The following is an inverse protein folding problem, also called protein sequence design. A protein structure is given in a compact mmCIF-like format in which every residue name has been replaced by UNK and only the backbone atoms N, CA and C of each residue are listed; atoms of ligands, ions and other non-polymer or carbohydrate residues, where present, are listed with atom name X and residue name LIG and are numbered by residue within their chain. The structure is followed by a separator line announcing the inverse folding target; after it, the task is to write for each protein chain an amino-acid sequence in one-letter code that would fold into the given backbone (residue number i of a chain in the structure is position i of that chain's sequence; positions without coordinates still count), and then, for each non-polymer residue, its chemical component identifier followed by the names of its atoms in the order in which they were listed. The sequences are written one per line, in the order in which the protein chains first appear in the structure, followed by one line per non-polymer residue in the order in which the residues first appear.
data_IF_374060974014
#
_entry.id   IF_374060974014
#
_cell.length_a   1.000
_cell.length_b   1.000
_cell.length_c   1.000
_cell.angle_alpha   90.00
_cell.angle_beta   90.00
_cell.angle_gamma   90.00
#
_symmetry.space_group_name_H-M   'P 1'
#
loop_
_entity.id
_entity.type
_entity.pdbx_description
1 polymer ?
#
# COMPACT_ATOMS: atom_id res chain seq x y z
N UNK A 1 -7.58 -9.66 -2.82
CA UNK A 1 -7.11 -10.11 -2.07
C UNK A 1 -7.36 -8.98 -0.57
N UNK A 2 -7.47 -9.52 0.85
CA UNK A 2 -7.74 -9.12 1.99
C UNK A 2 -6.13 -8.29 2.60
N UNK A 3 -6.12 -7.13 2.52
CA UNK A 3 -4.96 -6.70 2.86
C UNK A 3 -5.45 -5.82 4.47
N UNK A 4 -4.42 -6.04 5.65
CA UNK A 4 -4.84 -4.85 6.84
C UNK A 4 -3.64 -4.52 6.97
N UNK A 5 -3.61 -2.97 6.85
CA UNK A 5 -1.93 -2.02 7.43
C UNK A 5 -2.58 -2.07 9.21
N UNK A 6 -1.10 -2.38 9.62
CA UNK A 6 -1.51 -2.34 10.89
C UNK A 6 -0.27 -1.14 11.38
N UNK A 7 -0.26 -0.06 12.45
CA UNK A 7 0.67 0.41 13.08
C UNK A 7 0.52 0.19 15.20
N UNK A 8 1.06 0.18 16.18
CA UNK A 8 0.58 0.36 17.10
C UNK A 8 1.95 1.29 18.19
N UNK A 9 1.19 1.82 19.16
CA UNK A 9 1.91 2.86 20.10
C UNK A 9 1.83 1.77 21.42
N UNK A 10 3.02 1.98 22.00
CA UNK A 10 3.69 1.14 23.23
C UNK A 10 4.31 1.92 24.01
N UNK A 11 4.25 1.97 25.59
CA UNK A 11 4.69 2.35 26.92
C UNK A 11 6.25 2.13 26.73
N UNK A 12 6.90 1.89 25.75
CA UNK A 12 8.52 1.45 25.61
C UNK A 12 8.62 0.65 24.30
N UNK A 13 9.88 0.15 24.43
CA UNK A 13 10.41 -0.31 23.42
C UNK A 13 10.96 -1.73 23.28
N UNK A 14 10.63 -2.21 24.45
CA UNK A 14 11.03 -4.05 24.78
C UNK A 14 9.80 -4.75 25.39
N UNK A 15 8.83 -5.75 24.68
CA UNK A 15 7.98 -6.05 25.70
C UNK A 15 8.40 -6.90 26.27
N UNK A 16 9.45 -7.29 26.51
CA UNK A 16 10.48 -8.24 28.06
C UNK A 16 10.86 -7.06 29.05
N UNK A 17 10.98 -5.83 28.91
CA UNK A 17 11.07 -5.07 29.60
C UNK A 17 9.82 -4.72 30.78
N UNK A 18 8.59 -5.66 30.09
CA UNK A 18 6.94 -5.09 30.81
C UNK A 18 6.98 -4.42 30.48
N UNK A 19 6.75 -3.50 28.80
CA UNK A 19 6.15 -2.49 28.09
C UNK A 19 5.21 -3.15 27.48
N UNK A 20 3.70 -2.36 27.31
CA UNK A 20 2.73 -3.17 27.27
C UNK A 20 1.96 -2.07 25.75
N UNK A 21 1.11 -2.55 24.63
CA UNK A 21 0.99 -1.48 23.97
C UNK A 21 -0.43 -0.93 24.65
N UNK A 22 -0.45 0.23 23.93
CA UNK A 22 -1.42 1.27 24.55
C UNK A 22 -2.46 1.97 23.24
N UNK A 23 -2.04 1.46 22.26
CA UNK A 23 -2.94 1.60 20.83
C UNK A 23 -2.79 0.96 19.56
N UNK A 24 -4.06 0.45 19.34
CA UNK A 24 -3.94 -0.34 18.20
C UNK A 24 -5.01 0.43 16.75
N UNK A 25 -3.93 0.69 15.66
CA UNK A 25 -4.79 1.20 14.57
C UNK A 25 -4.54 0.48 13.26
N UNK A 26 -6.04 0.05 12.49
CA UNK A 26 -5.70 -0.81 11.47
C UNK A 26 -6.57 -0.44 10.33
N UNK A 27 -5.85 -0.13 8.90
CA UNK A 27 -6.47 0.12 7.82
C UNK A 27 -7.25 -1.05 6.63
N UNK A 28 -8.04 -1.14 6.34
CA UNK A 28 -8.79 -2.32 5.53
C UNK A 28 -8.48 -2.32 4.36
N UNK A 29 -7.83 -2.67 3.46
CA UNK A 29 -7.88 -2.71 1.69
C UNK A 29 -8.05 -3.97 0.97
N UNK A 30 -9.21 -3.69 0.07
CA UNK A 30 -9.56 -4.79 -0.42
C UNK A 30 -9.27 -4.63 -1.99
N UNK A 31 -8.12 -5.14 -2.65
CA UNK A 31 -7.95 -4.99 -4.07
C UNK A 31 -7.19 -3.75 -4.19
N UNK A 32 -6.44 -3.25 -3.52
CA UNK A 32 -5.56 -1.88 -3.55
C UNK A 32 -6.34 -0.53 -2.91
N UNK A 33 -7.36 -1.12 -2.78
CA UNK A 33 -8.32 0.08 -2.07
C UNK A 33 -9.12 0.44 -1.02
N UNK A 34 -8.90 1.41 -0.22
CA UNK A 34 -9.37 1.39 1.33
C UNK A 34 -10.74 1.24 1.30
N UNK A 35 -11.31 0.53 2.46
CA UNK A 35 -13.16 0.50 2.37
C UNK A 35 -13.52 0.76 3.50
N UNK A 36 -12.67 1.86 4.30
CA UNK A 36 -13.49 2.78 5.50
C UNK A 36 -13.33 1.38 6.68
N UNK A 37 -13.23 0.34 6.28
CA UNK A 37 -13.54 -0.43 7.28
C UNK A 37 -12.02 -0.72 8.82
N UNK A 38 -11.89 0.03 9.29
CA UNK A 38 -11.16 0.38 10.42
C UNK A 38 -10.71 -0.49 11.43
N UNK A 39 -10.00 -0.61 12.28
CA UNK A 39 -10.04 -1.18 13.60
C UNK A 39 -8.99 -0.23 14.18
N UNK A 40 -9.70 0.22 15.74
CA UNK A 40 -9.05 1.13 16.16
C UNK A 40 -9.05 1.26 17.73
N UNK A 41 -8.43 0.76 18.88
CA UNK A 41 -8.66 0.80 20.24
C UNK A 41 -7.38 1.32 20.59
N UNK A 42 -7.93 2.23 22.07
CA UNK A 42 -6.94 2.34 22.91
C UNK A 42 -7.12 1.68 23.81
N UNK A 43 -5.99 0.93 24.80
CA UNK A 43 -5.55 -0.25 25.72
C UNK A 43 -5.12 0.69 26.85
N UNK A 44 -5.64 0.15 27.95
CA UNK A 44 -5.14 0.83 29.37
C UNK A 44 -3.82 -0.58 29.37
N UNK A 45 -2.49 0.00 29.89
CA UNK A 45 -1.37 -0.25 30.06
C UNK A 45 -0.86 -1.22 31.36
N UNK A 46 -1.76 -1.02 32.03
CA UNK A 46 -1.49 -1.11 33.45
C UNK A 46 -0.17 -0.93 34.04
N UNK A 47 0.09 0.35 33.93
CA UNK A 47 1.83 0.61 34.20
C UNK A 47 1.58 2.35 33.70
N UNK A 48 2.79 2.93 33.92
CA UNK A 48 3.28 3.91 33.28
C UNK A 48 3.11 4.09 32.04
N UNK A 49 3.70 5.09 31.60
CA UNK A 49 4.10 5.40 29.96
C UNK A 49 5.66 6.07 30.19
N UNK A 50 6.58 5.38 29.91
CA UNK A 50 7.89 6.13 29.76
C UNK A 50 7.65 7.34 28.72
N UNK A 51 8.56 8.81 29.79
CA UNK A 51 8.57 9.74 28.65
C UNK A 51 8.91 9.89 27.36
N UNK A 52 10.01 9.20 27.44
CA UNK A 52 10.13 9.20 25.91
C UNK A 52 9.07 8.85 24.87
N UNK A 53 8.44 7.36 25.44
CA UNK A 53 7.30 7.40 24.52
C UNK A 53 6.14 7.98 24.39
N UNK A 54 5.81 9.08 25.88
CA UNK A 54 4.98 10.06 25.74
C UNK A 54 5.45 11.48 24.99
N UNK A 55 6.44 11.34 24.36
CA UNK A 55 7.39 12.82 23.53
C UNK A 55 6.84 12.07 22.24
N UNK A 56 6.70 11.24 21.91
CA UNK A 56 6.01 10.41 20.60
C UNK A 56 4.48 10.78 20.26
N UNK A 57 3.81 9.97 20.84
CA UNK A 57 2.74 9.56 20.88
C UNK A 57 1.89 10.67 21.76
N UNK A 58 2.13 11.52 22.49
CA UNK A 58 1.27 12.07 22.97
C UNK A 58 0.79 11.63 24.36
N UNK A 59 0.57 10.39 24.37
CA UNK A 59 -0.47 9.68 25.69
C UNK A 59 0.10 9.51 27.37
N UNK A 60 -0.70 10.08 28.28
CA UNK A 60 -0.34 9.88 29.63
C UNK A 60 -1.15 8.30 30.21
N UNK A 61 -0.73 8.29 31.20
CA UNK A 61 -1.55 7.24 32.16
C UNK A 61 -2.89 7.71 32.30
N UNK A 62 -2.99 9.09 32.40
CA UNK A 62 -4.30 9.35 33.05
C UNK A 62 -5.43 9.27 31.93
N UNK A 63 -5.11 9.33 30.32
CA UNK A 63 -5.61 9.24 29.26
C UNK A 63 -6.12 7.80 29.10
N UNK A 64 -5.37 6.62 28.98
CA UNK A 64 -5.75 5.45 28.85
C UNK A 64 -5.97 4.50 30.39
N UNK A 65 -6.17 4.59 31.74
CA UNK A 65 -6.11 3.95 32.35
C UNK A 65 -7.78 3.55 32.79
N UNK A 66 -8.50 3.94 31.97
CA UNK A 66 -10.28 3.73 31.98
C UNK A 66 -10.43 3.34 30.65
N UNK A 67 -9.19 2.72 29.99
CA UNK A 67 -9.42 1.90 28.22
C UNK A 67 -9.46 0.28 28.64
N UNK A 68 -10.12 -0.13 27.61
CA UNK A 68 -9.87 -1.59 27.93
C UNK A 68 -8.69 -2.18 27.91
N UNK A 69 -8.15 -3.83 28.56
CA UNK A 69 -7.15 -3.96 28.76
C UNK A 69 -7.26 -4.88 27.25
N UNK A 70 -5.79 -5.35 26.27
CA UNK A 70 -5.94 -6.02 25.75
C UNK A 70 -6.61 -7.38 25.24
N UNK A 71 -6.64 -7.75 26.71
CA UNK A 71 -7.73 -8.78 27.14
C UNK A 71 -8.69 -9.00 26.41
N UNK A 72 -9.34 -7.46 26.79
CA UNK A 72 -11.06 -7.85 26.44
C UNK A 72 -11.37 -7.40 24.97
N UNK A 73 -9.94 -7.01 23.90
CA UNK A 73 -10.37 -7.00 22.65
C UNK A 73 -9.64 -8.06 21.98
N UNK A 74 -8.54 -8.68 22.62
CA UNK A 74 -8.00 -9.70 21.81
C UNK A 74 -8.93 -10.55 20.32
N UNK A 75 -9.89 -11.09 21.63
CA UNK A 75 -10.88 -11.73 19.82
C UNK A 75 -11.07 -11.05 19.06
N UNK A 76 -11.68 -9.95 18.93
CA UNK A 76 -12.21 -8.45 18.16
C UNK A 76 -11.11 -8.22 16.97
N UNK A 77 -10.04 -8.57 17.66
CA UNK A 77 -8.70 -7.96 17.00
C UNK A 77 -8.19 -9.65 16.24
N UNK A 78 -8.30 -10.62 16.69
CA UNK A 78 -7.87 -11.63 16.08
C UNK A 78 -8.81 -12.15 14.77
N UNK A 79 -10.37 -11.96 14.93
CA UNK A 79 -11.79 -12.02 13.93
C UNK A 79 -10.80 -11.38 12.88
N UNK A 80 -10.75 -9.90 13.30
CA UNK A 80 -10.38 -8.49 12.34
C UNK A 80 -9.07 -8.83 11.25
N UNK A 81 -7.90 -9.50 12.29
CA UNK A 81 -6.84 -9.45 10.95
C UNK A 81 -6.82 -11.08 10.45
N UNK A 82 -7.47 -12.03 11.03
CA UNK A 82 -7.63 -13.61 10.15
C UNK A 82 -7.53 -13.26 8.39
N UNK A 83 -6.94 -14.53 7.98
CA UNK A 83 -6.91 -14.57 6.50
C UNK A 83 -6.37 -12.96 5.55
N UNK A 84 -5.81 -12.19 6.37
CA UNK A 84 -5.58 -10.88 5.62
C UNK A 84 -4.14 -11.16 5.07
N UNK A 85 -3.16 -10.25 4.44
CA UNK A 85 -1.85 -10.08 4.45
C UNK A 85 -1.63 -8.70 5.64
N UNK A 86 -0.96 -9.16 6.71
CA UNK A 86 -0.73 -7.69 7.36
C UNK A 86 0.59 -6.89 7.16
N UNK A 87 0.23 -5.71 7.15
CA UNK A 87 1.25 -4.81 6.54
C UNK A 87 1.35 -4.29 7.43
N UNK A 88 3.06 -3.99 7.28
CA UNK A 88 3.53 -3.66 8.87
C UNK A 88 4.92 -2.55 8.86
N UNK A 89 5.08 -1.40 9.36
CA UNK A 89 6.64 -0.95 9.01
C UNK A 89 7.43 -1.20 10.44
N UNK A 90 8.69 -2.16 10.20
CA UNK A 90 9.39 -2.80 11.12
C UNK A 90 8.65 -3.75 11.66
N UNK A 91 7.96 -4.57 11.07
CA UNK A 91 6.76 -5.66 11.76
C UNK A 91 7.48 -6.69 13.12
N UNK A 92 8.38 -6.16 13.09
CA UNK A 92 9.07 -7.46 14.47
C UNK A 92 8.81 -6.36 15.66
N UNK A 93 8.56 -5.48 15.34
CA UNK A 93 8.15 -5.02 16.82
C UNK A 93 6.81 -5.05 17.31
N UNK A 94 5.96 -4.11 15.93
CA UNK A 94 4.44 -4.85 16.73
C UNK A 94 4.16 -6.09 16.62
N UNK A 95 4.36 -6.88 16.25
CA UNK A 95 4.21 -8.71 15.89
C UNK A 95 5.12 -9.09 17.91
N UNK A 96 6.21 -8.54 18.07
CA UNK A 96 6.88 -9.24 19.27
C UNK A 96 5.72 -8.44 20.11
N UNK A 97 5.19 -7.34 20.44
CA UNK A 97 4.55 -6.98 21.52
C UNK A 97 2.74 -7.26 21.26
N UNK A 98 2.49 -7.84 20.74
CA UNK A 98 1.37 -8.61 19.97
C UNK A 98 1.11 -10.04 20.12
N UNK A 99 1.99 -10.23 19.94
CA UNK A 99 2.69 -12.33 20.78
C UNK A 99 3.32 -12.50 22.08
N UNK A 100 3.76 -11.11 22.12
CA UNK A 100 3.52 -11.21 24.20
C UNK A 100 2.46 -10.88 24.86
N UNK A 101 1.15 -10.21 24.51
CA UNK A 101 0.39 -9.91 24.84
C UNK A 101 -0.57 -10.98 24.73
N UNK A 102 -0.62 -11.87 23.91
CA UNK A 102 -1.26 -13.29 23.26
C UNK A 102 -1.02 -13.85 24.35
N UNK A 103 0.23 -14.38 24.72
CA UNK A 103 1.21 -15.53 25.41
C UNK A 103 0.94 -15.06 26.96
N UNK A 104 0.78 -13.76 27.12
CA UNK A 104 0.02 -13.28 28.76
C UNK A 104 -0.90 -14.09 28.88
N UNK A 105 -1.99 -13.66 27.98
CA UNK A 105 -3.22 -14.47 27.90
C UNK A 105 -3.79 -15.60 27.92
N UNK A 106 -2.84 -16.30 27.32
CA UNK A 106 -2.65 -18.11 27.30
C UNK A 106 -2.05 -18.55 29.00
N UNK A 107 -0.79 -17.71 29.35
CA UNK A 107 -0.75 -18.16 30.73
C UNK A 107 -1.76 -17.92 31.87
N UNK A 108 -2.26 -16.82 31.99
CA UNK A 108 -3.54 -15.94 32.92
C UNK A 108 -4.45 -17.20 32.38
N UNK A 109 -5.00 -17.88 31.77
CA UNK A 109 -6.13 -18.93 31.12
C UNK A 109 -5.13 -20.32 31.83
N UNK A 110 -4.44 -20.59 31.75
CA UNK A 110 -3.97 -21.66 31.89
C UNK A 110 -4.16 -22.62 30.53
N UNK A 111 -4.41 -22.27 29.75
CA UNK A 111 -4.93 -22.94 28.27
C UNK A 111 -3.95 -22.14 27.12
N UNK A 112 -3.94 -23.01 26.21
CA UNK A 112 -3.44 -22.08 24.31
C UNK A 112 -4.16 -22.24 23.67
N UNK A 113 -4.95 -20.60 24.33
CA UNK A 113 -6.35 -20.42 23.74
C UNK A 113 -5.58 -19.40 22.28
N UNK A 114 -4.67 -18.83 22.21
CA UNK A 114 -4.54 -18.25 20.93
C UNK A 114 -3.10 -18.58 20.60
N UNK A 115 -2.52 -18.60 19.09
CA UNK A 115 -1.43 -18.73 18.49
C UNK A 115 -0.57 -17.39 18.42
N UNK A 116 0.53 -17.59 17.14
CA UNK A 116 1.03 -16.21 17.36
C UNK A 116 0.51 -15.49 15.90
N UNK A 117 0.63 -14.29 15.68
CA UNK A 117 0.20 -13.27 15.30
C UNK A 117 0.47 -14.08 13.63
N UNK A 118 1.79 -14.88 13.04
CA UNK A 118 1.61 -15.53 11.91
C UNK A 118 0.71 -16.49 11.71
N UNK A 119 0.36 -17.03 12.88
CA UNK A 119 -1.26 -18.07 12.37
C UNK A 119 -2.38 -17.86 11.76
N UNK A 120 -2.46 -16.69 11.74
CA UNK A 120 -3.86 -15.72 11.80
C UNK A 120 -3.72 -15.18 10.46
N UNK A 121 -1.97 -14.85 9.92
CA UNK A 121 -2.13 -13.88 9.11
C UNK A 121 -1.12 -13.84 7.92
N UNK A 122 -1.03 -13.34 6.61
CA UNK A 122 0.82 -13.69 6.19
C UNK A 122 1.39 -11.94 7.06
N UNK A 123 2.40 -11.57 6.90
CA UNK A 123 3.00 -10.26 7.40
C UNK A 123 3.64 -9.90 6.05
N UNK A 124 3.59 -8.85 6.16
CA UNK A 124 4.65 -8.11 5.19
C UNK A 124 5.23 -6.97 5.46
N UNK A 125 6.58 -6.77 5.96
CA UNK A 125 7.17 -6.02 6.08
C UNK A 125 7.59 -4.80 5.33
N UNK A 126 7.44 -3.34 5.35
CA UNK A 126 7.49 -2.22 4.62
C UNK A 126 8.50 -2.16 4.57
N UNK A 127 9.36 -2.22 6.15
CA UNK A 127 10.94 -1.58 6.27
C UNK A 127 12.07 -2.22 5.51
N UNK A 128 12.03 -4.14 5.54
CA UNK A 128 12.50 -4.80 5.09
C UNK A 128 12.66 -4.59 3.42
N UNK A 129 10.92 -4.36 2.74
CA UNK A 129 10.87 -4.16 1.50
C UNK A 129 11.88 -2.88 1.33
N UNK A 130 11.39 -1.77 2.13
CA UNK A 130 12.03 -0.63 1.64
C UNK A 130 13.49 -0.62 1.30
N UNK A 131 14.27 -1.39 2.78
CA UNK A 131 15.84 -1.36 2.76
C UNK A 131 16.27 -2.25 1.48
N UNK A 132 15.71 -3.33 0.69
CA UNK A 132 16.00 -3.54 -0.48
C UNK A 132 15.83 -2.76 -2.11
N UNK A 133 14.74 -1.91 -1.64
CA UNK A 133 14.45 -0.96 -2.91
C UNK A 133 15.59 0.30 -2.72
N UNK A 134 15.90 0.71 -1.35
CA UNK A 134 17.08 1.72 -1.06
C UNK A 134 17.71 1.45 -0.22
N UNK A 135 19.14 0.82 -0.76
CA UNK A 135 20.21 0.41 0.22
C UNK A 135 20.79 1.36 0.48
N UNK A 136 21.47 1.66 1.79
CA UNK A 136 22.07 2.61 2.51
C UNK A 136 21.27 3.65 2.85
N UNK A 137 20.05 3.93 2.59
CA UNK A 137 19.34 5.40 2.83
C UNK A 137 18.33 5.32 4.17
N UNK A 138 18.18 6.16 4.73
CA UNK A 138 17.36 6.24 6.13
C UNK A 138 15.60 5.62 5.26
N UNK A 139 15.03 5.09 5.95
CA UNK A 139 13.49 4.42 5.61
C UNK A 139 12.79 4.36 6.28
N UNK A 140 12.75 4.91 7.64
CA UNK A 140 11.97 5.09 8.65
C UNK A 140 10.54 5.85 7.64
N UNK A 141 9.20 5.87 7.95
CA UNK A 141 8.10 6.25 7.81
C UNK A 141 8.37 7.51 7.31
N UNK A 142 8.52 8.49 7.70
CA UNK A 142 8.87 10.05 7.55
C UNK A 142 10.01 10.40 6.18
N UNK A 143 10.61 9.38 6.56
CA UNK A 143 12.02 9.25 5.29
C UNK A 143 11.18 8.80 4.52
N UNK A 144 10.45 8.20 3.93
CA UNK A 144 10.23 7.08 2.46
C UNK A 144 8.66 8.39 2.47
N UNK A 145 7.42 8.93 3.56
CA UNK A 145 6.78 9.84 2.73
C UNK A 145 7.43 11.16 2.05
N UNK A 146 8.38 11.71 2.76
CA UNK A 146 9.32 12.09 1.97
C UNK A 146 9.73 11.95 0.63
N UNK A 147 9.86 10.61 0.55
CA UNK A 147 10.98 10.39 -0.76
C UNK A 147 10.06 10.27 -1.67
N UNK A 148 8.33 9.77 -1.59
CA UNK A 148 7.31 9.07 -2.16
C UNK A 148 6.80 10.32 -2.42
N UNK A 149 6.90 11.31 -2.18
CA UNK A 149 5.95 12.67 -2.00
C UNK A 149 4.93 12.38 -1.50
N UNK A 150 4.37 11.36 0.17
CA UNK A 150 3.07 11.26 0.80
C UNK A 150 2.90 12.19 1.38
N UNK A 151 1.81 13.15 1.54
CA UNK A 151 1.53 14.03 2.54
C UNK A 151 1.26 13.53 4.35
N UNK A 152 2.16 13.79 4.81
CA UNK A 152 2.23 13.04 6.18
C UNK A 152 2.07 14.81 7.28
N UNK A 153 1.62 15.80 7.03
CA UNK A 153 1.54 17.09 7.49
C UNK A 153 0.57 17.03 8.64
N UNK A 154 0.00 16.11 8.52
CA UNK A 154 -1.44 15.98 9.75
C UNK A 154 -0.74 15.09 11.09
N UNK A 155 0.46 14.28 10.96
CA UNK A 155 1.46 13.66 11.64
C UNK A 155 2.09 14.66 12.72
N UNK A 156 1.51 15.36 14.19
CA UNK A 156 2.77 16.33 14.56
C UNK A 156 2.83 15.39 15.73
N UNK A 157 1.75 14.79 15.91
CA UNK A 157 2.27 13.47 17.16
C UNK A 157 2.51 12.08 16.17
N UNK A 158 2.56 10.61 16.55
CA UNK A 158 2.69 9.76 16.26
C UNK A 158 0.86 8.98 16.99
N UNK A 159 0.63 8.77 16.03
CA UNK A 159 -0.83 7.94 16.53
C UNK A 159 -1.14 6.44 15.62
N UNK A 160 -1.41 5.70 16.11
CA UNK A 160 -1.59 4.21 15.43
C UNK A 160 -2.42 4.04 14.42
N UNK A 161 -3.83 5.06 14.59
CA UNK A 161 -4.26 4.89 13.22
C UNK A 161 -4.09 5.49 11.89
N UNK A 162 -3.74 6.97 12.29
CA UNK A 162 -3.16 8.15 11.46
C UNK A 162 -1.76 7.26 10.51
N UNK A 163 -1.11 6.56 11.52
CA UNK A 163 0.70 6.06 10.82
C UNK A 163 0.23 4.81 10.05
N UNK A 164 -1.06 4.09 10.42
CA UNK A 164 -1.57 3.08 9.23
C UNK A 164 -2.37 3.97 7.98
N UNK A 165 -2.86 4.78 7.86
CA UNK A 165 -3.52 5.85 6.89
C UNK A 165 -2.17 5.73 6.23
N UNK A 166 -1.11 6.60 6.77
CA UNK A 166 -0.30 7.09 5.90
C UNK A 166 0.79 5.89 5.25
N UNK A 167 0.89 4.55 6.36
CA UNK A 167 1.70 3.98 5.72
C UNK A 167 0.76 2.63 4.56
N UNK A 168 -0.82 3.36 4.68
CA UNK A 168 -1.41 2.27 3.65
C UNK A 168 -1.10 3.40 2.52
N UNK A 169 -0.93 4.39 2.14
CA UNK A 169 -0.85 5.10 0.96
C UNK A 169 0.77 5.13 0.23
N UNK A 170 1.78 4.82 1.55
CA UNK A 170 3.16 4.55 1.30
C UNK A 170 3.56 3.21 0.02
N UNK A 171 2.55 2.27 1.41
CA UNK A 171 2.44 1.07 0.58
C UNK A 171 2.06 1.02 -0.99
N UNK A 172 0.68 1.26 -1.12
CA UNK A 172 0.48 1.51 -2.12
C UNK A 172 0.91 2.33 -3.43
N UNK A 173 1.93 3.27 -3.11
CA UNK A 173 2.76 4.10 -3.49
C UNK A 173 3.89 2.94 -3.89
N UNK A 174 5.04 2.05 -2.93
CA UNK A 174 6.15 2.00 -3.07
C UNK A 174 5.73 0.80 -4.15
N UNK A 175 4.53 -0.04 -3.69
CA UNK A 175 4.29 -1.32 -4.73
C UNK A 175 3.51 -1.08 -5.93
N UNK A 176 2.74 -0.01 -5.87
CA UNK A 176 1.93 0.65 -7.02
C UNK A 176 3.15 1.10 -8.26
N UNK A 177 4.32 -0.09 -8.36
CA UNK A 177 5.11 0.61 -9.65
C UNK A 177 4.51 0.99 -11.19
N UNK A 178 4.73 2.33 -12.11
CA UNK A 178 4.40 1.93 -13.28
C UNK A 178 4.19 0.51 -13.72
N UNK A 179 3.12 -0.70 -14.13
CA UNK A 179 3.33 -1.04 -15.22
C UNK A 179 3.75 -0.77 -16.59
N UNK A 180 5.01 -1.09 -16.49
CA UNK A 180 5.69 -1.14 -17.75
C UNK A 180 4.55 -1.31 -18.70
N UNK A 181 4.23 -0.95 -19.60
CA UNK A 181 3.60 -0.65 -20.79
C UNK A 181 4.78 -1.33 -21.39
N UNK A 182 4.80 -2.87 -21.57
CA UNK A 182 5.35 -3.69 -22.54
C UNK A 182 5.21 -3.22 -24.20
N UNK A 183 5.28 -1.72 -24.38
CA UNK A 183 5.43 -1.41 -25.39
C UNK A 183 7.17 -1.70 -26.45
N UNK A 184 7.51 -3.12 -26.60
CA UNK A 184 8.39 -3.93 -27.41
C UNK A 184 9.77 -3.93 -26.65
N UNK A 185 10.32 -4.96 -26.85
CA UNK A 185 11.66 -5.58 -27.03
C UNK A 185 12.85 -4.94 -26.31
N UNK A 186 13.34 -5.80 -25.12
CA UNK A 186 14.56 -6.52 -25.61
C UNK A 186 14.36 -7.90 -24.62
N UNK A 187 15.25 -8.82 -24.60
CA UNK A 187 15.50 -9.85 -23.78
C UNK A 187 16.74 -9.48 -22.94
N UNK A 188 17.01 -9.56 -21.55
CA UNK A 188 17.89 -9.92 -21.05
C UNK A 188 17.47 -9.10 -19.64
N UNK A 189 17.10 -9.64 -18.88
CA UNK A 189 16.98 -10.01 -17.35
C UNK A 189 15.98 -10.58 -16.59
N UNK A 190 17.55 -11.70 -16.06
CA UNK A 190 16.93 -13.13 -15.20
C UNK A 190 16.82 -12.91 -13.57
N UNK A 191 15.74 -11.96 -13.63
CA UNK A 191 15.00 -11.47 -11.83
C UNK A 191 14.06 -11.20 -12.21
N UNK A 192 12.54 -11.96 -12.82
CA UNK A 192 11.96 -12.16 -13.01
C UNK A 192 10.80 -13.64 -12.29
N UNK A 193 11.04 -14.07 -11.14
CA UNK A 193 10.73 -15.03 -10.71
C UNK A 193 9.05 -14.92 -10.08
N UNK A 194 8.93 -14.00 -9.90
CA UNK A 194 7.36 -13.25 -9.68
C UNK A 194 6.24 -12.69 -10.71
N UNK A 195 6.56 -12.26 -11.63
CA UNK A 195 5.32 -11.75 -13.03
C UNK A 195 5.03 -12.62 -13.89
N UNK A 196 5.54 -14.10 -13.41
CA UNK A 196 4.73 -15.18 -14.45
C UNK A 196 3.30 -15.78 -14.42
N UNK A 197 2.84 -15.21 -13.24
CA UNK A 197 1.20 -15.67 -13.02
C UNK A 197 0.32 -14.56 -13.26
N UNK A 198 0.30 -13.29 -13.54
CA UNK A 198 -0.12 -12.44 -13.74
C UNK A 198 -0.96 -11.90 -15.49
N UNK A 199 0.13 -13.19 -16.45
CA UNK A 199 -0.53 -13.02 -17.91
C UNK A 199 -1.06 -14.36 -18.16
N UNK A 200 -1.39 -15.09 -17.22
CA UNK A 200 -2.55 -16.43 -17.08
C UNK A 200 -3.98 -16.29 -17.15
N UNK A 201 -4.13 -14.97 -16.48
CA UNK A 201 -5.51 -14.16 -16.45
C UNK A 201 -6.04 -13.38 -17.28
N UNK A 202 -4.62 -12.29 -18.39
CA UNK A 202 -5.36 -11.42 -19.66
C UNK A 202 -5.48 -12.80 -20.68
N UNK A 203 -7.25 -13.01 -20.65
CA UNK A 203 -7.58 -13.97 -22.09
C UNK A 203 -7.38 -13.11 -23.33
N UNK A 204 -6.03 -13.77 -23.69
CA UNK A 204 -6.19 -13.00 -25.49
C UNK A 204 -7.24 -13.50 -25.87
N UNK A 205 -7.92 -12.17 -26.43
CA UNK A 205 -9.09 -12.38 -27.38
C UNK A 205 -8.49 -12.63 -28.75
N UNK A 206 -9.08 -13.92 -29.18
CA UNK A 206 -8.67 -14.56 -30.41
C UNK A 206 -8.88 -13.34 -31.45
N UNK A 207 -8.10 -13.63 -32.51
CA UNK A 207 -8.45 -12.86 -33.76
C UNK A 207 -9.84 -12.92 -34.28
N UNK A 208 -10.60 -13.67 -33.94
CA UNK A 208 -12.22 -13.95 -34.60
C UNK A 208 -12.48 -13.19 -34.06
N UNK A 209 -12.66 -12.84 -32.96
CA UNK A 209 -13.50 -12.08 -31.83
C UNK A 209 -13.19 -10.61 -31.94
N UNK A 210 -12.26 -10.30 -33.12
CA UNK A 210 -12.15 -8.93 -33.19
C UNK A 210 -13.04 -8.13 -34.54
N UNK A 211 -13.72 -9.15 -34.96
CA UNK A 211 -14.94 -8.74 -36.21
C UNK A 211 -15.86 -8.33 -35.87
N UNK A 212 -16.23 -7.72 -34.32
CA UNK A 212 -17.54 -7.57 -33.88
C UNK A 212 -17.20 -5.82 -32.93
N UNK A 213 -15.91 -5.58 -33.24
CA UNK A 213 -15.37 -4.20 -32.82
C UNK A 213 -16.22 -3.21 -33.17
N UNK A 214 -17.19 -2.35 -32.77
CA UNK A 214 -17.79 -1.24 -32.81
C UNK A 214 -16.26 0.03 -33.26
N UNK A 215 -15.90 0.03 -34.64
CA UNK A 215 -14.99 1.27 -34.53
C UNK A 215 -16.02 2.25 -34.48
N UNK A 216 -16.04 2.91 -33.63
CA UNK A 216 -16.45 4.86 -33.79
C UNK A 216 -15.56 5.47 -34.48
N UNK A 217 -15.96 6.24 -35.94
CA UNK A 217 -15.52 6.83 -36.60
C UNK A 217 -15.82 8.65 -36.02
N UNK A 218 -14.88 9.57 -36.30
CA UNK A 218 -15.09 11.04 -35.84
C UNK A 218 -15.69 11.79 -36.96
N UNK A 219 -16.74 12.30 -35.64
CA UNK A 219 -17.74 13.39 -36.62
C UNK A 219 -17.02 14.12 -37.31
N UNK A 220 -18.09 14.87 -38.70
CA UNK A 220 -17.55 15.93 -39.55
C UNK A 220 -17.31 16.90 -38.62
N UNK A 221 -17.46 17.40 -37.29
CA UNK A 221 -16.88 18.43 -36.67
C UNK A 221 -15.82 18.49 -36.33
N UNK A 222 -15.36 17.02 -35.59
CA UNK A 222 -13.88 16.60 -35.27
C UNK A 222 -13.08 16.74 -36.05
N UNK A 223 -13.49 16.22 -37.45
CA UNK A 223 -12.58 15.87 -38.65
C UNK A 223 -11.86 17.64 -38.80
N UNK A 224 -13.53 18.46 -38.69
CA UNK A 224 -13.08 20.01 -39.15
C UNK A 224 -12.16 20.47 -38.79
N UNK A 225 -12.12 20.46 -36.91
CA UNK A 225 -11.54 20.67 -35.42
C UNK A 225 -9.65 20.26 -35.67
N UNK A 226 -10.19 18.94 -36.16
CA UNK A 226 -8.45 18.52 -36.32
C UNK A 226 -7.70 18.71 -37.44
N UNK A 227 -8.23 18.88 -38.52
CA UNK A 227 -7.29 20.01 -39.81
C UNK A 227 -7.10 21.14 -39.50
N UNK A 228 -8.29 22.04 -39.29
CA UNK A 228 -7.73 23.60 -38.19
C UNK A 228 -6.56 23.24 -37.43
N UNK A 229 -6.38 22.53 -36.65
CA UNK A 229 -5.77 22.10 -35.55
C UNK A 229 -3.96 21.81 -36.37
N UNK A 230 -4.23 21.03 -36.98
CA UNK A 230 -2.84 20.08 -37.99
C UNK A 230 -2.08 21.14 -38.65
N UNK A 231 -2.89 22.08 -39.49
CA UNK A 231 -2.76 23.82 -40.20
C UNK A 231 -2.22 24.75 -39.53
N UNK A 232 -2.64 24.76 -38.00
CA UNK A 232 -2.32 25.76 -37.23
C UNK A 232 -0.61 25.46 -37.08
N UNK A 233 -0.54 23.76 -36.33
CA UNK A 233 0.89 23.30 -35.65
C UNK A 233 1.79 23.62 -37.11
N UNK A 234 1.58 23.09 -38.06
CA UNK A 234 2.18 23.76 -39.36
C UNK A 234 2.70 24.70 -39.87
N UNK A 235 1.71 25.84 -39.14
CA UNK A 235 2.14 27.20 -39.70
C UNK A 235 2.66 27.88 -38.64
N UNK A 236 2.82 27.22 -37.65
CA UNK A 236 3.43 27.75 -36.52
C UNK A 236 5.38 27.02 -36.10
N UNK A 237 4.73 26.15 -36.97
CA UNK A 237 6.65 24.93 -36.88
C UNK A 237 7.07 25.06 -38.29
N UNK A 238 6.39 25.96 -38.96
CA UNK A 238 7.25 26.70 -40.95
C UNK A 238 7.38 24.87 -41.27
N UNK A 239 6.84 23.97 -41.31
CA UNK A 239 6.91 22.60 -42.05
C UNK A 239 5.25 22.04 -41.90
N UNK A 240 5.58 21.05 -42.80
CA UNK A 240 4.31 20.40 -42.90
C UNK A 240 4.62 19.38 -41.65
N UNK A 241 3.16 18.94 -40.73
CA UNK A 241 2.86 18.20 -39.90
C UNK A 241 3.48 16.69 -39.78
N UNK A 242 3.91 15.54 -39.16
CA UNK A 242 4.44 14.33 -39.30
C UNK A 242 3.21 13.86 -39.82
N UNK A 243 1.95 13.88 -38.78
CA UNK A 243 0.71 13.78 -39.08
C UNK A 243 0.13 13.64 -41.13
N UNK A 244 0.07 14.72 -41.47
CA UNK A 244 -0.02 15.03 -42.64
C UNK A 244 1.23 14.46 -43.88
N UNK A 245 2.55 14.10 -43.28
CA UNK A 245 3.10 13.80 -43.86
C UNK A 245 3.13 11.99 -44.08
N UNK A 246 2.17 11.66 -42.54
CA UNK A 246 2.30 10.28 -43.01
C UNK A 246 0.65 9.61 -43.75
N UNK A 247 -0.46 10.60 -43.56
CA UNK A 247 -1.28 10.57 -44.56
C UNK A 247 -1.44 10.55 -46.38
N UNK A 248 -0.13 11.56 -46.19
CA UNK A 248 0.43 11.58 -48.02
C UNK A 248 1.08 9.82 -48.28
N UNK A 249 1.50 9.54 -47.66
CA UNK A 249 2.48 8.13 -47.39
C UNK A 249 1.22 6.79 -48.00
N UNK A 250 0.34 6.90 -47.04
CA UNK A 250 -0.65 6.23 -47.14
C UNK A 250 -1.64 6.30 -48.31
N UNK A 251 -1.66 7.06 -49.13
CA UNK A 251 -2.63 7.07 -50.71
C UNK A 251 -1.58 6.75 -52.08
N UNK A 252 -0.22 6.79 -51.65
CA UNK A 252 0.46 6.16 -52.68
C UNK A 252 -0.24 4.44 -53.27
N UNK A 253 -0.78 4.87 -54.81
CA UNK A 253 -1.15 3.12 -54.84
C UNK A 253 -0.22 2.36 -54.86
N UNK A 254 0.01 0.76 -54.60
CA UNK A 254 0.73 -0.21 -54.75
C UNK A 254 0.38 -0.80 -56.49
N UNK A 255 1.02 -0.05 -57.48
CA UNK A 255 0.81 -0.67 -58.77
C UNK A 255 1.85 -1.77 -59.02
N UNK A 256 1.86 -2.90 -59.48
CA UNK A 256 2.25 -4.21 -59.60
C UNK A 256 2.04 -5.36 -59.52
#
# INVERSE_FOLDING_TARGET
MRQVVLDTETTGIDPKDGHKLIEIGCVEMISRSLTGNNYHEYLNPQREIDEEATQVHGFTWADLKDKPLFAAVADSFISYISGAELIIHNAPFDVGFLDTELAKINQQLGEQRYGRIEDYCKIFDTLAFARRRHPGQRNSLDALCKRYSIDNTARTLHGALLDSEILADLYLTMTGGQTNLLLGGDEDDEMSGVVRDLNSTLRRVAFEDQQHLSVLLATPDELTAHQAKLAFVSKKAGQTSLWQQMEQQDVAPTTS
#
